data_IF_397838506126
#
_entry.id   IF_397838506126
#
_cell.length_a   1.000
_cell.length_b   1.000
_cell.length_c   1.000
_cell.angle_alpha   90.00
_cell.angle_beta   90.00
_cell.angle_gamma   90.00
#
_symmetry.space_group_name_H-M   'P 1'
#
loop_
_entity.id
_entity.type
_entity.pdbx_description
1 polymer ?
#
# COMPACT_ATOMS: atom_id res chain seq x y z
N UNK A 1 15.29 -24.86 -10.34
CA UNK A 1 16.21 -23.05 -10.47
C UNK A 1 15.91 -22.28 -9.06
N UNK A 2 16.65 -21.77 -9.00
CA UNK A 2 17.02 -20.76 -7.69
C UNK A 2 16.58 -19.29 -7.98
N UNK A 3 14.90 -18.91 -7.68
CA UNK A 3 14.55 -17.76 -7.07
C UNK A 3 15.25 -17.13 -6.63
N UNK A 4 15.80 -15.41 -7.09
CA UNK A 4 16.10 -14.66 -6.04
C UNK A 4 15.29 -13.58 -6.22
N UNK A 5 15.08 -13.37 -4.81
CA UNK A 5 14.22 -12.39 -4.61
C UNK A 5 14.92 -11.03 -3.71
N UNK A 6 14.56 -9.58 -3.92
CA UNK A 6 15.22 -8.80 -3.18
C UNK A 6 14.21 -8.41 -1.83
N UNK A 7 14.41 -8.10 -0.72
CA UNK A 7 13.51 -6.91 0.08
C UNK A 7 13.58 -5.79 0.64
N UNK A 8 12.82 -5.24 0.54
CA UNK A 8 13.21 -3.39 0.36
C UNK A 8 12.15 -3.13 2.19
N UNK A 9 12.74 -2.13 3.07
CA UNK A 9 12.13 -1.96 3.66
C UNK A 9 12.67 -0.66 3.87
N UNK A 10 12.20 0.96 2.87
CA UNK A 10 12.64 2.14 2.28
C UNK A 10 13.68 1.97 1.47
N UNK A 11 14.69 2.29 2.14
CA UNK A 11 15.60 2.40 1.43
C UNK A 11 16.76 1.17 1.77
N UNK A 12 16.47 0.43 2.92
CA UNK A 12 16.99 -0.72 2.79
C UNK A 12 17.04 -1.89 2.35
N UNK A 13 17.91 -2.83 1.92
CA UNK A 13 17.91 -3.70 0.59
C UNK A 13 18.47 -4.75 1.25
N UNK A 14 17.37 -6.14 1.54
CA UNK A 14 18.24 -7.36 1.66
C UNK A 14 17.91 -8.76 0.63
N UNK A 15 19.42 -9.50 -0.02
CA UNK A 15 18.71 -10.27 -1.13
C UNK A 15 18.47 -11.22 -0.04
N UNK A 16 17.90 -12.15 -1.00
CA UNK A 16 17.45 -13.55 -0.28
C UNK A 16 17.19 -15.01 -1.64
N UNK A 17 17.46 -15.65 -1.37
CA UNK A 17 17.19 -17.27 -2.30
C UNK A 17 15.65 -17.58 -1.61
N UNK A 18 14.81 -18.00 -2.42
CA UNK A 18 13.95 -18.56 -1.75
C UNK A 18 14.27 -20.03 -2.16
N UNK A 19 14.17 -20.86 -0.90
CA UNK A 19 14.77 -22.32 -1.32
C UNK A 19 13.87 -23.40 -1.42
N UNK A 20 12.76 -23.17 -0.60
CA UNK A 20 11.35 -23.95 -0.62
C UNK A 20 10.43 -22.82 -1.17
N UNK A 21 8.97 -23.38 -1.66
CA UNK A 21 7.97 -23.06 -2.12
C UNK A 21 7.14 -24.07 -1.75
N UNK A 22 5.97 -23.76 -1.08
CA UNK A 22 4.63 -24.75 -1.21
C UNK A 22 3.58 -24.16 -1.53
N UNK A 23 3.07 -24.79 -2.50
CA UNK A 23 1.89 -24.07 -3.46
C UNK A 23 0.29 -24.94 -2.99
N UNK A 24 -0.37 -24.20 -2.51
CA UNK A 24 -1.71 -25.03 -2.31
C UNK A 24 -2.50 -25.67 -3.83
N UNK A 25 -2.36 -26.68 -3.37
CA UNK A 25 -3.36 -27.63 -4.65
C UNK A 25 -4.77 -27.14 -4.72
N UNK A 26 -5.69 -25.94 -4.80
CA UNK A 26 -6.91 -26.11 -5.28
C UNK A 26 -7.13 -27.17 -6.46
N UNK A 27 -7.64 -28.26 -6.17
CA UNK A 27 -8.56 -29.04 -7.01
C UNK A 27 -9.36 -28.72 -7.64
N UNK A 28 -9.16 -27.79 -8.96
CA UNK A 28 -10.13 -27.03 -9.98
C UNK A 28 -10.06 -27.36 -11.47
N UNK A 29 -11.10 -28.03 -12.10
CA UNK A 29 -10.77 -28.92 -12.95
C UNK A 29 -10.34 -28.07 -14.37
N UNK A 30 -9.77 -29.18 -15.28
CA UNK A 30 -8.61 -28.80 -16.11
C UNK A 30 -9.05 -27.16 -17.03
N UNK A 31 -10.03 -26.88 -17.04
CA UNK A 31 -10.15 -25.13 -17.87
C UNK A 31 -10.23 -23.79 -16.91
N UNK A 32 -9.84 -24.32 -15.54
CA UNK A 32 -9.80 -22.98 -14.56
C UNK A 32 -8.09 -22.96 -14.17
N UNK A 33 -7.51 -24.01 -14.20
CA UNK A 33 -6.12 -24.41 -14.07
C UNK A 33 -5.09 -23.05 -15.25
N UNK A 34 -5.90 -22.39 -16.72
CA UNK A 34 -5.18 -21.46 -17.16
C UNK A 34 -5.18 -20.10 -16.12
N UNK A 35 -6.70 -19.77 -16.01
CA UNK A 35 -6.61 -18.70 -15.19
C UNK A 35 -6.33 -18.48 -14.00
N UNK A 36 -6.55 -19.66 -13.10
CA UNK A 36 -5.48 -19.66 -11.62
C UNK A 36 -4.18 -19.56 -11.34
N UNK A 37 -3.80 -20.25 -12.37
CA UNK A 37 -1.90 -19.91 -12.51
C UNK A 37 -1.48 -18.54 -13.26
N UNK A 38 -2.73 -17.96 -13.86
CA UNK A 38 -2.44 -16.56 -14.22
C UNK A 38 -2.18 -15.86 -12.91
N UNK A 39 -3.18 -16.15 -11.80
CA UNK A 39 -3.02 -15.11 -10.51
C UNK A 39 -2.28 -15.64 -9.68
N UNK A 40 -1.50 -16.61 -9.55
CA UNK A 40 -0.05 -17.03 -8.84
C UNK A 40 1.00 -15.86 -9.10
N UNK A 41 1.41 -15.51 -7.97
CA UNK A 41 2.73 -14.51 -8.66
C UNK A 41 3.43 -15.18 -9.44
N UNK A 42 4.02 -14.68 -10.70
CA UNK A 42 5.19 -14.93 -11.38
C UNK A 42 6.63 -14.78 -10.92
N UNK A 43 6.96 -15.22 -10.17
CA UNK A 43 8.22 -15.05 -9.45
C UNK A 43 9.33 -15.18 -10.51
N UNK A 44 9.82 -13.82 -11.17
CA UNK A 44 11.03 -13.53 -12.05
C UNK A 44 12.52 -13.27 -11.40
N UNK A 45 12.95 -13.36 -12.17
CA UNK A 45 14.75 -13.19 -11.45
C UNK A 45 15.04 -11.22 -11.25
N UNK A 46 14.89 -10.78 -9.98
CA UNK A 46 14.66 -9.51 -9.19
C UNK A 46 13.60 -9.22 -8.72
N UNK A 47 12.73 -10.05 -8.70
CA UNK A 47 11.62 -9.36 -8.19
C UNK A 47 11.69 -8.67 -6.41
N UNK A 48 11.13 -7.73 -6.45
CA UNK A 48 11.50 -6.32 -5.22
C UNK A 48 10.41 -6.88 -4.37
N UNK A 49 10.30 -7.03 -3.34
CA UNK A 49 9.14 -7.33 -2.13
C UNK A 49 9.86 -6.15 -1.40
N UNK A 50 8.52 -5.19 -1.56
CA UNK A 50 8.62 -3.86 -0.25
C UNK A 50 7.79 -3.91 0.72
N UNK A 51 8.13 -4.05 1.66
CA UNK A 51 7.62 -4.05 2.90
C UNK A 51 6.74 -2.86 3.23
N UNK A 52 5.43 -2.81 3.11
CA UNK A 52 4.54 -1.62 3.07
C UNK A 52 4.25 -1.15 4.87
N UNK A 53 4.09 -2.12 5.44
CA UNK A 53 3.29 -1.73 6.63
C UNK A 53 4.46 -3.01 7.99
N UNK A 54 4.21 -3.18 9.03
CA UNK A 54 4.71 -3.70 10.62
C UNK A 54 3.15 -4.11 11.11
N UNK A 55 2.80 -4.97 11.45
CA UNK A 55 1.68 -5.76 12.49
C UNK A 55 1.63 -6.83 13.20
N UNK A 56 1.21 -6.72 14.21
CA UNK A 56 1.33 -7.73 15.49
C UNK A 56 0.25 -9.04 15.26
N UNK A 57 -1.13 -8.56 14.84
CA UNK A 57 -2.04 -9.81 14.87
C UNK A 57 -2.27 -9.35 13.34
N UNK A 58 -1.72 -10.43 11.96
CA UNK A 58 -2.14 -10.76 10.43
C UNK A 58 -3.62 -11.12 11.13
N UNK A 59 -4.35 -10.57 10.31
CA UNK A 59 -5.51 -11.64 10.31
C UNK A 59 -5.29 -13.14 10.03
N UNK A 60 -6.14 -14.04 10.80
CA UNK A 60 -5.69 -15.31 10.69
C UNK A 60 -6.28 -15.99 9.63
N UNK A 61 -7.29 -15.56 8.81
CA UNK A 61 -8.00 -16.18 7.65
C UNK A 61 -8.25 -15.71 6.28
N UNK A 62 -6.69 -16.58 5.98
CA UNK A 62 -6.68 -16.04 4.61
C UNK A 62 -6.56 -17.11 3.67
N UNK A 63 -7.06 -17.89 2.58
CA UNK A 63 -6.68 -18.47 1.63
C UNK A 63 -4.95 -18.57 0.97
N UNK A 64 -4.19 -19.85 1.81
CA UNK A 64 -3.13 -19.24 1.58
C UNK A 64 -2.67 -20.18 0.11
N UNK A 65 -2.14 -19.06 -0.93
CA UNK A 65 -1.92 -19.48 -2.42
C UNK A 65 -0.23 -20.21 -2.29
N UNK A 66 0.40 -19.34 -1.71
CA UNK A 66 1.49 -19.97 -1.57
C UNK A 66 2.72 -19.47 -0.38
N UNK A 67 3.60 -20.37 0.25
CA UNK A 67 4.42 -20.30 1.14
C UNK A 67 5.75 -20.13 0.68
N UNK A 68 6.63 -19.40 0.90
CA UNK A 68 8.38 -19.46 0.84
C UNK A 68 8.93 -19.00 1.48
N UNK A 69 10.11 -20.20 1.66
CA UNK A 69 11.00 -20.13 2.74
C UNK A 69 12.07 -19.95 1.79
N UNK A 70 12.36 -18.39 2.50
CA UNK A 70 13.50 -17.36 1.79
C UNK A 70 14.55 -18.08 3.15
N UNK A 71 16.03 -17.61 2.14
CA UNK A 71 17.03 -17.65 3.13
C UNK A 71 17.75 -16.24 2.36
N UNK A 72 18.81 -15.43 3.30
CA UNK A 72 19.79 -14.75 3.35
C UNK A 72 20.55 -15.16 2.11
N UNK A 73 20.92 -14.47 1.28
CA UNK A 73 21.84 -14.93 -0.56
C UNK A 73 23.07 -14.89 0.27
N UNK A 74 23.87 -15.79 -0.22
CA UNK A 74 25.47 -16.06 -0.01
C UNK A 74 26.05 -14.70 -0.16
N UNK A 75 25.99 -14.17 -1.06
CA UNK A 75 26.93 -12.82 -1.39
C UNK A 75 26.39 -12.12 -0.74
N UNK A 76 25.49 -11.52 0.02
CA UNK A 76 25.21 -10.67 1.19
C UNK A 76 26.00 -9.99 1.89
N UNK A 77 26.31 -8.44 0.74
CA UNK A 77 27.07 -7.81 2.08
C UNK A 77 26.68 -7.55 3.59
N UNK A 78 28.17 -6.88 4.53
CA UNK A 78 28.24 -6.55 5.88
C UNK A 78 26.53 -6.67 6.50
N UNK A 79 26.06 -5.26 5.60
CA UNK A 79 25.15 -4.45 6.40
C UNK A 79 23.96 -5.33 6.24
N UNK A 80 24.07 -5.96 4.94
CA UNK A 80 22.91 -6.19 4.58
C UNK A 80 21.93 -7.62 5.71
N UNK A 81 23.40 -8.35 5.88
CA UNK A 81 23.27 -9.19 7.19
C UNK A 81 23.04 -8.61 8.57
N UNK A 82 23.44 -7.47 8.96
CA UNK A 82 23.24 -6.83 10.09
C UNK A 82 21.44 -6.51 10.01
N UNK A 83 21.14 -5.46 9.20
CA UNK A 83 20.08 -5.75 9.15
C UNK A 83 18.67 -6.54 8.75
N UNK A 84 19.12 -7.86 8.62
CA UNK A 84 18.22 -8.62 8.72
C UNK A 84 18.42 -9.26 10.03
N UNK A 85 19.62 -9.33 11.08
CA UNK A 85 19.50 -9.96 12.12
C UNK A 85 18.76 -9.06 12.96
N UNK A 86 18.88 -7.60 13.09
CA UNK A 86 17.81 -6.65 13.26
C UNK A 86 16.79 -6.61 12.91
N UNK A 87 16.45 -7.22 11.81
CA UNK A 87 14.80 -7.14 11.64
C UNK A 87 14.44 -8.36 12.24
N UNK A 88 14.91 -9.75 12.29
CA UNK A 88 14.88 -10.82 12.80
C UNK A 88 14.43 -11.06 14.04
N UNK A 89 15.13 -10.18 15.38
CA UNK A 89 15.07 -9.88 15.79
C UNK A 89 13.32 -8.73 16.70
N UNK A 90 13.76 -7.53 15.66
CA UNK A 90 12.27 -6.82 15.78
C UNK A 90 10.79 -8.01 15.61
N UNK A 91 10.70 -8.83 14.92
CA UNK A 91 9.74 -9.72 14.77
C UNK A 91 9.70 -10.32 15.73
N UNK A 92 10.50 -11.35 15.91
CA UNK A 92 10.74 -12.03 16.95
C UNK A 92 10.79 -11.84 18.56
N UNK A 93 10.11 -10.87 18.86
CA UNK A 93 10.25 -9.82 20.38
C UNK A 93 9.35 -10.82 21.36
N UNK A 94 9.48 -11.27 22.27
CA UNK A 94 9.09 -12.65 22.49
C UNK A 94 7.85 -12.09 23.63
N UNK A 95 7.56 -11.02 23.79
CA UNK A 95 6.01 -10.05 23.88
C UNK A 95 5.00 -9.90 22.89
N UNK A 96 5.77 -9.54 22.02
CA UNK A 96 4.29 -8.73 20.54
C UNK A 96 5.31 -9.73 19.37
N UNK A 97 5.06 -11.15 18.65
CA UNK A 97 5.41 -10.83 17.43
C UNK A 97 4.61 -10.29 15.91
N UNK A 98 5.65 -10.05 15.73
CA UNK A 98 5.10 -8.76 14.22
C UNK A 98 5.50 -9.83 12.81
N UNK A 99 4.98 -9.08 11.99
CA UNK A 99 4.19 -9.42 10.64
C UNK A 99 4.82 -8.31 9.77
N UNK A 100 5.81 -8.80 8.80
CA UNK A 100 5.78 -7.65 7.67
C UNK A 100 5.04 -7.89 6.77
N UNK A 101 4.37 -6.85 6.21
CA UNK A 101 3.30 -6.53 5.01
C UNK A 101 3.72 -6.17 3.59
N UNK A 102 3.63 -6.94 3.13
CA UNK A 102 3.46 -6.38 1.03
C UNK A 102 2.57 -6.77 0.42
N UNK A 103 2.63 -5.31 -0.47
CA UNK A 103 1.96 -6.19 -1.78
C UNK A 103 2.62 -6.67 -3.03
N UNK A 104 2.13 -7.79 -3.04
CA UNK A 104 2.81 -8.77 -4.66
C UNK A 104 1.94 -8.15 -5.72
N UNK A 105 0.51 -8.49 -5.49
CA UNK A 105 0.06 -7.83 -7.09
C UNK A 105 -1.26 -7.76 -6.53
N UNK A 106 -2.64 -7.64 -7.71
CA UNK A 106 -3.55 -7.35 -7.80
C UNK A 106 -4.27 -8.51 -6.61
N UNK A 107 -4.56 -8.12 -5.73
CA UNK A 107 -5.49 -8.72 -4.93
C UNK A 107 -4.54 -9.95 -3.81
N UNK A 108 -3.07 -9.68 -3.80
CA UNK A 108 -2.39 -10.49 -3.41
C UNK A 108 -1.41 -9.78 -2.38
N UNK A 109 -1.41 -10.51 -0.97
CA UNK A 109 -0.98 -9.94 -0.04
C UNK A 109 0.31 -11.08 0.74
N UNK A 110 1.71 -10.78 0.57
CA UNK A 110 2.63 -10.94 1.43
C UNK A 110 2.70 -10.73 2.99
N UNK A 111 3.11 -11.73 3.28
CA UNK A 111 2.93 -11.96 4.94
C UNK A 111 4.67 -12.65 5.43
N UNK A 112 5.44 -11.62 5.69
CA UNK A 112 6.51 -12.22 5.80
C UNK A 112 6.54 -12.05 7.42
N UNK A 113 7.21 -13.11 7.90
CA UNK A 113 7.35 -13.50 9.13
C UNK A 113 9.26 -14.17 9.32
N UNK A 114 9.25 -13.98 10.84
CA UNK A 114 10.82 -14.67 11.24
C UNK A 114 10.79 -15.58 11.36
N UNK A 115 11.29 -16.33 11.69
CA UNK A 115 12.11 -17.82 12.41
C UNK A 115 12.36 -17.90 13.29
N UNK A 116 12.92 -19.08 13.87
CA UNK A 116 13.42 -19.23 15.07
C UNK A 116 15.48 -18.99 14.37
N UNK A 117 15.66 -19.07 13.18
CA UNK A 117 17.16 -19.03 12.97
C UNK A 117 16.82 -18.05 12.29
N UNK A 118 17.99 -16.73 12.38
CA UNK A 118 18.15 -15.49 12.06
C UNK A 118 17.99 -14.61 10.61
N UNK A 119 18.68 -16.04 9.79
CA UNK A 119 19.03 -15.95 8.03
C UNK A 119 17.47 -16.54 7.49
N UNK A 120 16.43 -17.40 8.09
CA UNK A 120 15.70 -17.56 7.93
C UNK A 120 14.30 -17.02 7.26
N UNK A 121 13.82 -16.71 6.96
CA UNK A 121 12.52 -16.19 6.99
C UNK A 121 11.21 -16.77 6.14
N UNK A 122 9.77 -16.59 6.32
CA UNK A 122 8.80 -17.39 5.68
C UNK A 122 8.01 -16.24 5.46
N UNK A 123 7.84 -16.15 3.63
CA UNK A 123 7.20 -15.59 3.00
C UNK A 123 5.60 -16.04 3.05
N UNK A 124 4.20 -15.76 3.32
CA UNK A 124 3.37 -16.47 2.88
C UNK A 124 2.53 -15.48 1.84
N UNK A 125 1.84 -15.72 0.81
CA UNK A 125 1.26 -15.33 -0.08
C UNK A 125 -0.02 -15.71 0.18
N UNK A 126 -0.97 -14.60 0.18
CA UNK A 126 -2.56 -14.95 0.58
C UNK A 126 -3.58 -14.14 -0.39
N UNK A 127 -4.40 -15.09 -1.01
CA UNK A 127 -5.38 -13.89 -1.59
C UNK A 127 -6.33 -13.18 -0.36
N UNK A 128 -6.56 -11.82 -0.65
CA UNK A 128 -7.56 -11.17 0.13
C UNK A 128 -8.41 -11.13 -0.73
N UNK A 129 -9.69 -12.19 -0.50
CA UNK A 129 -11.16 -11.86 -1.34
C UNK A 129 -11.04 -10.06 -1.56
N UNK A 130 -11.20 -9.31 -2.16
CA UNK A 130 -12.19 -8.89 -2.60
C UNK A 130 -13.61 -8.88 -3.17
N UNK A 131 -13.65 -9.26 -1.83
CA UNK A 131 -15.64 -9.87 -2.04
C UNK A 131 -16.07 -9.13 -3.25
N UNK A 132 -16.60 -10.01 -4.36
CA UNK A 132 -17.53 -9.34 -5.60
C UNK A 132 -19.20 -9.45 -4.57
N UNK A 133 -19.35 -9.00 -3.38
CA UNK A 133 -20.58 -8.20 -2.92
C UNK A 133 -20.74 -7.05 -2.87
N UNK A 134 -21.40 -6.61 -3.97
CA UNK A 134 -22.17 -4.93 -4.78
C UNK A 134 -22.19 -4.38 -3.50
N UNK A 135 -21.58 -4.45 -2.57
CA UNK A 135 -21.27 -2.99 -1.54
C UNK A 135 -20.31 -2.21 -2.42
N UNK A 136 -20.13 -1.54 -2.83
CA UNK A 136 -19.03 -0.48 -3.48
C UNK A 136 -18.07 -0.54 -1.76
N UNK A 137 -17.12 -0.73 -2.44
CA UNK A 137 -15.97 -0.82 -0.84
C UNK A 137 -15.72 0.62 -1.19
N UNK A 138 -15.42 1.34 -0.27
CA UNK A 138 -14.90 2.30 -0.55
C UNK A 138 -13.45 3.10 -1.12
N UNK A 139 -12.68 2.02 -1.47
CA UNK A 139 -11.66 1.28 -2.65
C UNK A 139 -12.15 1.39 -4.28
N UNK A 140 -13.44 1.04 -4.33
CA UNK A 140 -14.10 0.94 -5.24
C UNK A 140 -14.64 1.77 -5.92
N UNK A 141 -15.15 2.64 -5.09
CA UNK A 141 -15.64 4.03 -5.45
C UNK A 141 -14.47 4.60 -5.95
N UNK A 142 -14.28 4.60 -7.65
CA UNK A 142 -13.61 6.23 -8.26
C UNK A 142 -13.62 7.28 -7.87
N UNK A 143 -13.71 7.36 -6.67
CA UNK A 143 -13.41 8.03 -5.80
C UNK A 143 -12.20 8.19 -5.15
N UNK A 144 -11.04 7.30 -6.49
CA UNK A 144 -10.16 8.48 -6.64
C UNK A 144 -10.72 9.91 -6.83
N UNK A 145 -10.63 10.85 -5.84
CA UNK A 145 -10.67 12.29 -6.37
C UNK A 145 -9.87 12.43 -7.13
N UNK A 146 -10.45 13.15 -8.45
CA UNK A 146 -10.27 13.47 -9.62
C UNK A 146 -8.80 14.41 -9.32
N UNK A 147 -7.53 13.96 -8.78
CA UNK A 147 -6.20 14.50 -8.82
C UNK A 147 -5.54 14.26 -10.05
N UNK A 148 -5.97 13.80 -10.96
CA UNK A 148 -5.49 14.04 -12.17
C UNK A 148 -5.70 15.43 -12.84
N UNK A 149 -6.82 15.95 -12.06
CA UNK A 149 -6.79 17.92 -12.27
C UNK A 149 -6.27 18.50 -10.81
N UNK A 150 -5.19 18.94 -10.57
CA UNK A 150 -5.01 19.83 -9.48
C UNK A 150 -5.75 21.33 -9.78
N UNK A 151 -6.54 21.19 -8.89
CA UNK A 151 -7.38 22.75 -8.84
C UNK A 151 -6.23 23.58 -9.29
N UNK A 152 -6.46 24.22 -10.20
CA UNK A 152 -5.57 25.66 -10.51
C UNK A 152 -6.32 26.69 -9.91
N UNK A 153 -5.27 27.88 -9.30
CA UNK A 153 -5.93 28.96 -8.41
C UNK A 153 -6.36 30.20 -8.95
N UNK A 154 -6.68 29.90 -10.51
CA UNK A 154 -7.30 30.53 -11.28
C UNK A 154 -8.87 30.24 -11.51
N UNK A 155 -9.22 29.09 -11.30
CA UNK A 155 -10.52 28.56 -11.34
C UNK A 155 -11.22 28.83 -9.71
N UNK A 156 -10.51 28.80 -9.10
CA UNK A 156 -10.69 29.75 -7.56
C UNK A 156 -11.13 30.63 -7.76
N UNK A 157 -10.59 31.71 -8.34
CA UNK A 157 -10.10 33.20 -8.19
C UNK A 157 -11.56 33.16 -9.09
N UNK A 158 -11.94 32.69 -10.04
CA UNK A 158 -12.99 33.13 -11.11
C UNK A 158 -14.14 32.59 -10.08
N UNK A 159 -14.59 31.61 -9.50
CA UNK A 159 -15.51 30.77 -8.36
C UNK A 159 -15.58 32.09 -7.28
N UNK A 160 -14.68 32.72 -7.05
CA UNK A 160 -14.48 33.82 -5.64
C UNK A 160 -15.10 35.01 -6.54
N UNK A 161 -14.82 35.47 -8.02
CA UNK A 161 -15.32 36.22 -8.24
C UNK A 161 -17.26 36.29 -8.58
N UNK A 162 -17.81 35.04 -8.80
CA UNK A 162 -19.36 34.73 -8.75
C UNK A 162 -19.86 34.65 -7.45
N UNK A 163 -19.07 34.70 -6.07
CA UNK A 163 -19.74 34.57 -5.07
C UNK A 163 -21.27 35.40 -5.14
N UNK A 164 -22.34 34.57 -4.23
CA UNK A 164 -22.32 33.97 -3.59
C UNK A 164 -23.06 32.64 -4.18
N UNK A 165 -23.53 33.11 -5.81
CA UNK A 165 -23.53 31.94 -6.77
C UNK A 165 -23.57 30.29 -6.91
N UNK A 166 -21.63 30.68 -6.86
CA UNK A 166 -20.85 29.97 -6.98
C UNK A 166 -20.24 28.85 -5.51
N UNK A 167 -20.90 29.39 -4.96
CA UNK A 167 -20.71 28.84 -3.16
C UNK A 167 -20.63 27.22 -3.08
N UNK A 168 -21.04 26.23 -4.04
CA UNK A 168 -21.65 25.01 -3.72
C UNK A 168 -20.21 24.43 -5.20
N UNK A 169 -19.92 25.03 -5.92
CA UNK A 169 -18.53 24.66 -6.55
C UNK A 169 -17.14 25.07 -6.15
N UNK A 170 -17.10 26.31 -4.99
CA UNK A 170 -16.41 26.47 -4.57
C UNK A 170 -15.98 25.97 -3.01
N UNK A 171 -17.21 25.29 -2.69
CA UNK A 171 -17.03 24.31 -1.79
C UNK A 171 -16.41 22.90 -1.89
N UNK A 172 -16.57 22.29 -3.35
CA UNK A 172 -16.44 21.67 -3.69
C UNK A 172 -14.86 21.78 -3.88
N UNK A 173 -14.27 22.57 -4.39
CA UNK A 173 -12.88 22.64 -4.71
C UNK A 173 -12.19 22.65 -2.84
N UNK A 174 -12.76 23.91 -2.15
CA UNK A 174 -12.31 23.88 -0.81
C UNK A 174 -11.96 22.24 -0.45
N UNK A 175 -12.64 21.31 -0.38
CA UNK A 175 -13.00 19.91 -0.03
C UNK A 175 -11.43 19.19 -0.72
N UNK A 176 -11.40 19.64 -1.93
CA UNK A 176 -10.52 18.68 -2.60
C UNK A 176 -9.45 19.52 -2.42
N UNK A 177 -9.03 20.43 -2.14
CA UNK A 177 -7.46 21.20 -2.41
C UNK A 177 -7.28 21.39 -0.57
N UNK A 178 -8.11 21.17 0.46
CA UNK A 178 -7.88 20.73 2.05
C UNK A 178 -7.48 19.08 2.81
N UNK A 179 -8.49 18.27 1.25
CA UNK A 179 -7.88 16.67 1.45
C UNK A 179 -6.57 16.12 0.94
N UNK A 180 -6.55 16.82 -0.07
CA UNK A 180 -4.97 16.70 -0.97
C UNK A 180 -3.83 17.66 0.08
N UNK A 181 -3.93 18.58 0.25
CA UNK A 181 -3.13 18.84 1.49
C UNK A 181 -2.67 18.22 2.62
N UNK A 182 -3.86 17.80 3.41
CA UNK A 182 -4.15 16.88 4.30
C UNK A 182 -2.99 15.22 4.08
N UNK A 183 -3.23 14.76 2.83
CA UNK A 183 -2.91 13.53 2.68
C UNK A 183 -1.33 13.52 2.26
N UNK A 184 -0.73 14.22 1.37
CA UNK A 184 0.26 14.56 1.04
C UNK A 184 1.25 15.34 2.06
N UNK A 185 0.41 16.25 2.60
CA UNK A 185 1.56 17.60 3.65
C UNK A 185 1.49 18.60 2.84
N UNK A 186 1.33 18.74 1.41
CA UNK A 186 1.02 20.16 0.86
C UNK A 186 0.23 21.08 1.56
N UNK A 187 0.39 21.98 2.97
CA UNK A 187 -0.64 22.60 2.84
C UNK A 187 -0.06 23.96 2.03
N UNK A 188 0.98 24.23 1.70
CA UNK A 188 1.07 25.29 1.21
C UNK A 188 0.13 25.64 -0.01
N UNK A 189 -0.48 25.05 -0.67
CA UNK A 189 -1.85 24.89 -1.34
C UNK A 189 -2.66 24.84 -0.80
N UNK A 190 -3.30 24.51 0.65
CA UNK A 190 -3.82 25.53 1.07
C UNK A 190 -4.38 26.58 1.75
N UNK A 191 -3.28 27.23 1.97
CA UNK A 191 -2.76 28.13 1.81
C UNK A 191 -2.63 29.28 0.97
N UNK A 192 -2.73 29.01 -0.41
CA UNK A 192 -2.77 29.88 -1.28
C UNK A 192 -4.56 30.04 -1.62
N UNK A 193 -4.97 28.57 -1.42
CA UNK A 193 -6.46 28.63 -1.47
C UNK A 193 -7.18 29.74 -0.77
N UNK A 194 -6.62 29.35 0.98
CA UNK A 194 -7.11 30.97 1.32
C UNK A 194 -6.80 31.83 1.24
N UNK A 195 -5.75 32.47 0.85
CA UNK A 195 -5.11 33.72 0.57
C UNK A 195 -6.27 34.53 -0.68
N UNK A 196 -6.47 33.36 -1.71
CA UNK A 196 -7.33 33.57 -2.89
C UNK A 196 -9.29 33.83 -2.05
N UNK A 197 -9.49 33.63 -1.12
CA UNK A 197 -10.66 33.29 -0.44
C UNK A 197 -10.76 34.59 0.08
N UNK A 198 -9.34 35.13 1.47
CA UNK A 198 -9.56 36.15 2.24
C UNK A 198 -9.56 37.13 0.90
N UNK A 199 -9.15 37.24 0.08
CA UNK A 199 -8.84 38.31 -1.23
C UNK A 199 -10.37 39.04 -1.61
N UNK A 200 -11.30 38.21 -1.30
CA UNK A 200 -12.87 38.40 -1.58
C UNK A 200 -13.62 38.15 -0.23
N UNK A 201 -12.97 38.63 1.04
CA UNK A 201 -13.31 38.52 2.26
C UNK A 201 -14.38 37.04 2.53
N UNK A 202 -14.21 36.14 1.77
CA UNK A 202 -14.84 34.33 1.89
C UNK A 202 -13.91 33.73 3.19
N UNK A 203 -14.51 33.43 4.09
CA UNK A 203 -14.05 32.22 5.24
C UNK A 203 -14.02 30.90 4.18
N UNK A 204 -12.73 30.46 4.39
CA UNK A 204 -12.32 29.28 3.87
C UNK A 204 -12.74 28.02 5.00
N UNK A 205 -12.69 28.53 6.00
CA UNK A 205 -13.28 27.25 7.05
C UNK A 205 -14.51 27.27 6.86
N UNK A 206 -15.16 27.79 6.84
CA UNK A 206 -16.80 27.81 6.54
C UNK A 206 -17.39 27.00 4.94
N UNK A 207 -16.37 27.15 4.63
CA UNK A 207 -16.48 26.18 2.71
C UNK A 207 -16.09 24.48 3.34
N UNK A 208 -15.89 24.50 4.60
CA UNK A 208 -15.18 23.05 4.57
C UNK A 208 -16.50 22.40 5.55
N UNK A 209 -17.23 22.77 6.31
CA UNK A 209 -18.37 22.72 7.23
C UNK A 209 -19.37 22.07 6.29
N UNK A 210 -19.91 21.15 7.03
CA UNK A 210 -20.99 20.57 5.98
C UNK A 210 -22.19 20.44 6.66
N UNK A 211 -23.17 21.44 5.95
CA UNK A 211 -24.92 21.31 6.13
C UNK A 211 -25.70 20.05 5.92
#
# INVERSE_FOLDING_TARGET
MTIAVTLSIGYLTIPFIIKHSIKSLETTSAEEEDEVLSSAPQWTFGNTICISSFVKSPPNIYPTIEKHVMELASHANGVEKETLSILSKALNTNENKCHGMAIIGNDLLGILSSTAQTTLFTLQVVQFATATTEHQKSYYTNDLMDLDYPVKPFEVMELCQDWPHSQPQLKKLAKQVYQTASLYGYWDYWRVFEGICDGHQINSQLLLQVA
#
